data_IF_447558354828
#
_entry.id   IF_447558354828
#
_cell.length_a   1.000
_cell.length_b   1.000
_cell.length_c   1.000
_cell.angle_alpha   90.00
_cell.angle_beta   90.00
_cell.angle_gamma   90.00
#
_symmetry.space_group_name_H-M   'P 1'
#
loop_
_entity.id
_entity.type
_entity.pdbx_description
1 polymer ?
#
# COMPACT_ATOMS: atom_id res chain seq x y z
N UNK A 1 -14.39 -25.00 22.19
CA UNK A 1 -13.80 -24.56 21.35
C UNK A 1 -14.03 -23.18 20.60
N UNK A 2 -12.42 -23.12 21.18
CA UNK A 2 -11.97 -21.35 20.60
C UNK A 2 -12.28 -21.34 19.03
N UNK A 3 -12.70 -20.53 17.57
CA UNK A 3 -12.62 -20.06 17.15
C UNK A 3 -11.49 -19.23 16.97
N UNK A 4 -10.68 -19.52 16.10
CA UNK A 4 -9.73 -18.66 15.22
C UNK A 4 -10.10 -17.67 14.42
N UNK A 5 -9.70 -16.39 15.09
CA UNK A 5 -10.18 -15.35 14.21
C UNK A 5 -9.57 -15.41 12.36
N UNK A 6 -10.91 -16.22 11.96
CA UNK A 6 -10.53 -16.22 10.36
C UNK A 6 -10.15 -15.10 9.99
N UNK A 7 -8.71 -15.12 9.43
CA UNK A 7 -8.22 -14.17 7.86
C UNK A 7 -9.35 -14.36 6.81
N UNK A 8 -9.89 -13.21 6.94
CA UNK A 8 -10.84 -13.01 5.87
C UNK A 8 -9.91 -13.47 4.32
N UNK A 9 -10.81 -14.04 3.34
CA UNK A 9 -9.95 -14.45 1.92
C UNK A 9 -9.71 -12.73 1.00
N UNK A 10 -8.80 -13.36 0.65
CA UNK A 10 -7.92 -12.15 -0.07
C UNK A 10 -9.13 -11.60 -1.19
N UNK A 11 -9.49 -10.40 -1.12
CA UNK A 11 -10.41 -9.97 -2.24
C UNK A 11 -9.39 -10.17 -4.26
N UNK A 12 -8.17 -9.54 -3.61
CA UNK A 12 -7.46 -10.08 -4.83
C UNK A 12 -6.07 -10.52 -4.85
N UNK A 13 -5.54 -11.62 -5.29
CA UNK A 13 -4.54 -12.16 -5.01
C UNK A 13 -3.63 -12.16 -6.52
N UNK A 14 -2.68 -11.99 -6.19
CA UNK A 14 -1.66 -12.06 -7.26
C UNK A 14 -0.79 -12.92 -6.73
N UNK A 15 0.09 -13.74 -8.00
CA UNK A 15 0.40 -15.24 -7.61
C UNK A 15 1.80 -14.82 -8.65
N UNK A 16 3.12 -15.06 -8.07
CA UNK A 16 3.97 -15.54 -8.87
C UNK A 16 4.08 -14.55 -10.46
N UNK A 17 3.32 -13.46 -10.53
CA UNK A 17 3.22 -12.52 -11.11
C UNK A 17 4.15 -12.05 -12.13
N UNK A 18 4.20 -12.51 -13.25
CA UNK A 18 5.18 -11.88 -14.01
C UNK A 18 4.65 -11.21 -15.61
N UNK A 19 5.63 -10.23 -15.69
CA UNK A 19 5.71 -9.65 -17.44
C UNK A 19 6.77 -9.58 -17.79
N UNK A 20 7.11 -9.94 -19.03
CA UNK A 20 8.32 -9.84 -20.29
C UNK A 20 7.29 -8.96 -21.06
N UNK A 21 8.52 -7.77 -21.55
CA UNK A 21 8.29 -7.65 -22.74
C UNK A 21 9.02 -7.55 -23.89
N UNK A 22 8.67 -7.93 -24.88
CA UNK A 22 9.93 -7.81 -26.43
C UNK A 22 10.12 -6.78 -26.65
N UNK A 23 11.42 -6.25 -26.71
CA UNK A 23 12.24 -4.82 -27.01
C UNK A 23 13.42 -5.91 -27.81
N UNK A 24 13.95 -4.59 -29.05
CA UNK A 24 14.72 -4.64 -29.70
C UNK A 24 16.18 -5.13 -29.38
N UNK A 25 16.26 -4.85 -27.82
CA UNK A 25 17.51 -4.97 -26.92
C UNK A 25 17.56 -6.48 -26.40
N UNK A 26 16.37 -7.13 -26.87
CA UNK A 26 16.21 -8.59 -25.92
C UNK A 26 14.82 -8.29 -25.02
N UNK A 27 14.70 -9.80 -24.28
CA UNK A 27 13.07 -9.73 -23.32
C UNK A 27 13.77 -9.11 -22.16
N UNK A 28 12.75 -8.02 -21.74
CA UNK A 28 12.80 -7.15 -20.20
C UNK A 28 11.85 -7.81 -19.60
N UNK A 29 12.12 -8.44 -18.28
CA UNK A 29 11.35 -8.76 -16.80
C UNK A 29 10.67 -7.55 -16.15
N UNK A 30 10.24 -7.10 -16.30
CA UNK A 30 9.26 -5.92 -15.76
C UNK A 30 8.88 -6.02 -14.40
N UNK A 31 8.36 -7.57 -14.64
CA UNK A 31 7.67 -8.10 -12.96
C UNK A 31 8.51 -9.37 -12.84
N UNK A 32 8.83 -10.24 -12.09
CA UNK A 32 9.44 -11.30 -12.06
C UNK A 32 9.20 -11.81 -10.70
N UNK A 33 7.69 -12.75 -10.57
CA UNK A 33 7.71 -13.56 -9.65
C UNK A 33 6.76 -12.79 -8.53
N UNK A 34 5.80 -11.75 -8.65
CA UNK A 34 5.45 -11.01 -7.40
C UNK A 34 4.22 -11.67 -7.13
N UNK A 35 4.44 -11.96 -5.97
CA UNK A 35 3.20 -12.47 -4.82
C UNK A 35 2.70 -11.51 -4.00
N UNK A 36 0.91 -10.79 -4.18
CA UNK A 36 0.84 -9.76 -3.27
C UNK A 36 -0.83 -9.94 -2.92
N UNK A 37 -1.09 -10.15 -2.05
CA UNK A 37 -2.74 -9.66 -1.70
C UNK A 37 -3.25 -8.56 -1.12
N UNK A 38 -4.46 -8.39 -1.20
CA UNK A 38 -5.33 -6.88 -1.01
C UNK A 38 -6.73 -7.64 -0.59
N UNK A 39 -6.60 -7.67 0.87
CA UNK A 39 -7.72 -7.96 1.32
C UNK A 39 -8.64 -6.91 1.43
N UNK A 40 -10.08 -7.43 1.63
CA UNK A 40 -11.57 -6.71 1.58
C UNK A 40 -11.00 -5.12 2.60
N UNK A 41 -11.47 -4.14 2.17
CA UNK A 41 -11.53 -2.96 3.17
C UNK A 41 -10.33 -2.49 3.33
N UNK A 42 -9.36 -3.33 3.31
CA UNK A 42 -7.93 -2.81 3.66
C UNK A 42 -6.90 -2.45 2.37
N UNK A 43 -5.88 -1.50 2.73
CA UNK A 43 -5.30 -1.00 1.65
C UNK A 43 -4.14 -1.67 1.54
N UNK A 44 -3.39 -1.94 0.61
CA UNK A 44 -1.96 -2.38 -0.11
C UNK A 44 -1.39 -1.27 -0.71
N UNK A 45 -0.20 -1.11 -0.28
CA UNK A 45 0.61 0.45 -0.37
C UNK A 45 1.84 -0.78 -1.43
N UNK A 46 2.02 -0.33 -2.48
CA UNK A 46 2.75 -0.62 -3.48
C UNK A 46 4.21 0.49 -4.12
N UNK A 47 5.05 0.62 -3.39
CA UNK A 47 6.20 1.16 -3.20
C UNK A 47 7.72 1.11 -3.93
N UNK A 48 8.13 1.58 -4.52
CA UNK A 48 9.40 1.87 -5.21
C UNK A 48 9.96 2.77 -6.27
N UNK A 49 11.24 2.84 -6.30
CA UNK A 49 11.70 3.80 -7.56
C UNK A 49 10.69 4.07 -9.29
N UNK A 50 10.83 4.67 -9.84
CA UNK A 50 10.32 5.29 -11.37
C UNK A 50 11.04 3.96 -12.18
N UNK A 51 10.32 3.05 -12.87
CA UNK A 51 10.80 2.33 -13.73
C UNK A 51 10.99 0.64 -12.92
N UNK A 52 10.49 0.64 -11.53
CA UNK A 52 10.83 -0.63 -11.16
C UNK A 52 9.65 -1.78 -11.09
N UNK A 53 8.81 -1.32 -12.28
CA UNK A 53 7.71 -2.45 -12.61
C UNK A 53 6.22 -2.26 -11.83
N UNK A 54 5.66 -1.14 -11.34
CA UNK A 54 4.82 -0.82 -10.54
C UNK A 54 3.95 -0.73 -10.82
N UNK A 55 3.92 0.22 -12.19
CA UNK A 55 2.42 0.43 -12.85
C UNK A 55 2.14 -0.92 -13.89
N UNK A 56 3.14 -1.52 -14.57
CA UNK A 56 2.64 -2.73 -14.64
C UNK A 56 2.24 -3.95 -13.54
N UNK A 57 2.63 -3.95 -12.70
CA UNK A 57 1.84 -4.83 -11.77
C UNK A 57 0.71 -4.65 -11.61
N UNK A 58 -0.01 -2.86 -11.71
CA UNK A 58 -0.77 -2.36 -11.28
C UNK A 58 -2.20 -3.04 -12.57
N UNK A 59 -1.55 -2.76 -14.18
CA UNK A 59 -2.80 -3.04 -14.98
C UNK A 59 -2.46 -4.51 -15.45
N UNK A 60 -1.61 -5.36 -14.93
CA UNK A 60 -2.09 -6.62 -14.86
C UNK A 60 -3.49 -6.94 -13.95
N UNK A 61 -3.39 -6.14 -12.40
CA UNK A 61 -4.07 -6.60 -11.45
C UNK A 61 -5.33 -5.75 -11.84
N UNK A 62 -5.23 -5.15 -12.95
CA UNK A 62 -6.57 -4.68 -12.66
C UNK A 62 -7.44 -4.94 -13.85
N UNK A 63 -6.61 -6.26 -14.79
CA UNK A 63 -6.72 -7.24 -15.78
C UNK A 63 -7.12 -6.15 -17.31
N UNK A 64 -6.18 -5.58 -17.48
CA UNK A 64 -5.92 -3.78 -18.52
C UNK A 64 -4.85 -4.78 -19.10
N UNK A 65 -3.91 -5.95 -18.60
CA UNK A 65 -2.45 -6.16 -19.44
C UNK A 65 -2.92 -7.89 -19.15
N UNK A 66 -2.52 -8.47 -19.51
CA UNK A 66 -2.26 -10.37 -19.73
C UNK A 66 -1.00 -10.47 -18.95
N UNK A 67 -0.65 -11.05 -18.17
CA UNK A 67 0.50 -11.28 -17.64
C UNK A 67 1.35 -12.20 -18.45
N UNK A 68 2.52 -12.12 -18.75
CA UNK A 68 3.47 -13.27 -19.22
C UNK A 68 3.37 -14.72 -18.24
N UNK A 69 3.41 -14.39 -16.79
CA UNK A 69 3.23 -15.83 -16.22
C UNK A 69 2.43 -15.66 -14.88
N UNK A 70 2.34 -16.61 -14.52
CA UNK A 70 1.61 -16.53 -13.45
C UNK A 70 0.22 -15.85 -13.16
N UNK A 71 -0.45 -15.61 -12.27
CA UNK A 71 -1.99 -15.70 -12.34
C UNK A 71 -2.27 -14.37 -11.22
N UNK A 72 -3.55 -13.70 -11.83
CA UNK A 72 -4.40 -12.76 -11.09
C UNK A 72 -6.01 -13.34 -10.69
N UNK A 73 -6.14 -13.72 -9.50
CA UNK A 73 -7.04 -14.33 -8.82
C UNK A 73 -8.01 -12.87 -7.96
N UNK A 74 -9.25 -12.88 -8.76
CA UNK A 74 -10.88 -12.07 -7.84
C UNK A 74 -11.14 -13.09 -7.31
N UNK A 75 -11.56 -13.03 -5.95
CA UNK A 75 -12.27 -14.26 -5.01
C UNK A 75 -12.05 -15.43 -4.72
N UNK A 76 -10.84 -15.71 -5.05
CA UNK A 76 -10.35 -16.71 -5.32
C UNK A 76 -10.19 -17.41 -6.81
N UNK A 77 -10.89 -16.94 -7.61
CA UNK A 77 -10.92 -17.00 -9.17
C UNK A 77 -9.94 -16.16 -9.99
N UNK A 78 -8.97 -17.42 -10.93
CA UNK A 78 -8.01 -16.24 -11.56
C UNK A 78 -9.10 -16.04 -13.01
N UNK A 79 -8.80 -15.22 -13.57
CA UNK A 79 -9.12 -14.24 -14.50
C UNK A 79 -8.89 -14.82 -15.87
N UNK A 80 -7.93 -15.86 -16.24
CA UNK A 80 -7.87 -16.22 -17.37
C UNK A 80 -8.94 -17.37 -17.34
N UNK A 81 -9.76 -18.27 -16.36
CA UNK A 81 -10.61 -19.20 -16.55
C UNK A 81 -12.34 -18.32 -16.41
N UNK A 82 -12.08 -17.14 -16.12
CA UNK A 82 -13.56 -16.28 -16.29
C UNK A 82 -14.20 -16.57 -17.27
N UNK A 83 -15.60 -16.68 -17.48
CA UNK A 83 -16.59 -16.98 -18.65
C UNK A 83 -16.49 -14.55 -18.51
N UNK A 84 -17.32 -14.39 -19.74
CA UNK A 84 -17.15 -12.92 -20.57
C UNK A 84 -18.28 -12.66 -19.27
N UNK A 85 -18.92 -12.85 -18.67
CA UNK A 85 -20.12 -12.46 -17.19
C UNK A 85 -19.26 -11.96 -16.31
N UNK A 86 -18.36 -12.98 -15.72
CA UNK A 86 -17.28 -12.70 -14.52
C UNK A 86 -16.42 -11.65 -14.98
N UNK A 87 -15.52 -11.81 -16.59
CA UNK A 87 -14.98 -10.96 -16.47
C UNK A 87 -15.73 -9.19 -16.56
N UNK A 88 -16.98 -8.98 -16.47
CA UNK A 88 -17.95 -7.93 -17.14
C UNK A 88 -17.99 -7.55 -15.16
N UNK A 89 -18.19 -8.06 -14.45
CA UNK A 89 -18.40 -7.77 -13.00
C UNK A 89 -17.20 -7.74 -12.33
N UNK A 90 -16.35 -8.47 -12.68
CA UNK A 90 -14.65 -7.82 -12.47
C UNK A 90 -14.17 -6.52 -12.55
N UNK A 91 -14.44 -6.34 -13.90
CA UNK A 91 -14.12 -5.05 -14.51
C UNK A 91 -15.11 -3.92 -13.77
N UNK A 92 -15.72 -3.78 -13.34
CA UNK A 92 -17.23 -2.88 -12.14
C UNK A 92 -16.41 -3.15 -11.03
N UNK A 93 -15.85 -4.42 -10.39
CA UNK A 93 -15.64 -4.63 -9.05
C UNK A 93 -13.96 -3.94 -9.06
N UNK A 94 -13.10 -4.03 -9.93
CA UNK A 94 -11.84 -3.42 -9.52
C UNK A 94 -11.72 -2.12 -11.08
N UNK A 95 -11.84 -1.16 -10.08
CA UNK A 95 -11.47 0.05 -10.73
C UNK A 95 -10.27 1.09 -11.07
N UNK A 96 -9.57 1.59 -11.90
CA UNK A 96 -8.27 1.85 -12.18
C UNK A 96 -8.32 3.30 -12.45
N UNK A 97 -7.48 4.31 -11.59
CA UNK A 97 -7.40 5.21 -11.48
C UNK A 97 -5.62 5.94 -11.67
N UNK A 98 -6.07 6.33 -12.84
CA UNK A 98 -4.23 6.36 -13.78
C UNK A 98 -3.56 7.79 -13.67
N UNK A 99 -2.25 7.18 -13.58
CA UNK A 99 -0.93 8.39 -12.88
C UNK A 99 -1.47 10.02 -13.58
N UNK A 100 -2.05 9.78 -15.19
CA UNK A 100 -2.22 11.42 -15.76
C UNK A 100 -3.68 11.79 -15.87
N UNK A 101 -3.90 12.42 -14.80
CA UNK A 101 -5.73 12.74 -15.47
C UNK A 101 -5.93 13.61 -16.38
N UNK A 102 -4.85 13.87 -17.57
CA UNK A 102 -5.15 15.03 -18.73
C UNK A 102 -4.99 13.96 -19.89
N UNK A 103 -4.43 13.20 -20.05
CA UNK A 103 -4.97 11.83 -21.14
C UNK A 103 -5.96 11.09 -20.50
N UNK A 104 -6.54 11.01 -18.99
CA UNK A 104 -7.24 9.94 -18.73
C UNK A 104 -8.94 10.35 -19.07
N UNK A 105 -9.09 11.63 -18.97
CA UNK A 105 -10.14 12.61 -19.92
C UNK A 105 -10.14 12.83 -21.17
N UNK A 106 -11.31 12.52 -21.73
CA UNK A 106 -11.27 12.56 -23.67
C UNK A 106 -11.89 14.01 -23.67
N UNK A 107 -10.57 15.02 -24.28
CA UNK A 107 -11.22 16.49 -24.31
C UNK A 107 -12.59 17.04 -25.06
N UNK A 108 -13.02 16.22 -25.55
CA UNK A 108 -14.37 16.55 -26.19
C UNK A 108 -15.61 15.93 -25.72
N UNK A 109 -15.08 15.84 -24.50
CA UNK A 109 -16.96 14.60 -23.69
C UNK A 109 -16.81 15.81 -22.65
N UNK A 110 -18.20 16.33 -21.99
CA UNK A 110 -18.45 16.89 -20.88
C UNK A 110 -18.40 16.01 -19.70
N UNK A 111 -18.32 16.55 -18.31
CA UNK A 111 -17.86 15.58 -17.58
C UNK A 111 -18.68 15.14 -17.06
N UNK A 112 -20.56 15.02 -17.68
CA UNK A 112 -21.44 14.19 -17.31
C UNK A 112 -21.43 12.95 -17.91
N UNK A 113 -21.16 13.66 -19.41
CA UNK A 113 -20.87 12.00 -20.20
C UNK A 113 -19.97 11.67 -20.11
N UNK A 114 -18.45 12.02 -18.98
CA UNK A 114 -17.51 11.27 -18.89
C UNK A 114 -17.68 9.96 -17.56
N UNK A 115 -18.63 10.74 -16.96
CA UNK A 115 -18.98 10.33 -15.36
C UNK A 115 -19.60 9.09 -15.75
N UNK A 116 -21.10 9.33 -17.06
CA UNK A 116 -22.08 8.52 -17.28
C UNK A 116 -21.84 7.19 -18.15
N UNK A 117 -20.90 7.05 -19.31
CA UNK A 117 -20.32 6.64 -19.94
C UNK A 117 -20.49 5.29 -19.30
N UNK A 118 -19.08 4.96 -18.41
CA UNK A 118 -19.79 3.27 -17.94
C UNK A 118 -21.27 3.14 -17.66
N UNK A 119 -21.97 3.76 -16.69
CA UNK A 119 -23.10 3.60 -16.46
C UNK A 119 -23.70 2.94 -17.44
N UNK A 120 -24.16 3.80 -18.29
CA UNK A 120 -25.15 3.78 -19.75
C UNK A 120 -24.55 2.21 -20.10
N UNK A 121 -23.08 2.07 -20.39
CA UNK A 121 -22.52 0.86 -21.09
C UNK A 121 -22.77 -0.60 -20.43
N UNK A 122 -23.31 -0.14 -19.03
CA UNK A 122 -23.41 -1.82 -18.20
C UNK A 122 -25.31 -1.75 -17.76
N UNK A 123 -25.60 -0.66 -18.56
CA UNK A 123 -27.43 -0.89 -17.96
C UNK A 123 -27.66 -0.58 -17.03
N UNK A 124 -26.60 0.52 -16.28
CA UNK A 124 -26.79 0.65 -14.94
C UNK A 124 -28.32 2.03 -14.24
N UNK A 125 -27.89 2.54 -15.56
CA UNK A 125 -28.92 3.96 -15.63
C UNK A 125 -30.06 3.90 -16.83
N UNK A 126 -30.84 3.92 -17.22
CA UNK A 126 -32.15 3.72 -18.00
C UNK A 126 -32.06 5.38 -18.96
N UNK A 127 -32.57 6.48 -18.21
CA UNK A 127 -33.19 7.91 -18.74
C UNK A 127 -31.60 8.34 -18.54
N UNK A 128 -31.63 9.60 -19.28
CA UNK A 128 -30.49 10.51 -19.24
C UNK A 128 -30.73 11.50 -17.75
N UNK A 129 -31.90 11.35 -17.67
CA UNK A 129 -32.32 11.99 -16.25
C UNK A 129 -31.80 11.72 -15.14
N UNK A 130 -31.72 10.39 -15.21
CA UNK A 130 -31.23 9.20 -13.42
C UNK A 130 -29.79 9.46 -14.06
N UNK A 131 -29.24 9.73 -15.16
CA UNK A 131 -27.45 9.58 -15.55
C UNK A 131 -27.17 10.90 -15.16
N UNK A 132 -27.61 11.96 -15.58
CA UNK A 132 -27.35 13.51 -14.84
C UNK A 132 -27.05 13.32 -13.16
N UNK A 133 -28.43 12.48 -12.69
CA UNK A 133 -28.45 12.26 -11.49
C UNK A 133 -27.43 12.01 -10.37
N UNK A 134 -27.16 10.84 -11.41
CA UNK A 134 -25.87 9.70 -10.83
C UNK A 134 -24.46 10.91 -10.84
N UNK A 135 -24.31 11.20 -12.07
CA UNK A 135 -22.92 12.45 -12.05
C UNK A 135 -23.01 13.40 -11.12
N UNK A 136 -23.89 14.14 -10.80
CA UNK A 136 -23.88 15.11 -10.00
C UNK A 136 -23.66 14.10 -8.31
N UNK A 137 -24.09 13.42 -8.24
CA UNK A 137 -23.89 12.42 -7.18
C UNK A 137 -22.66 11.95 -7.10
N UNK A 138 -21.49 12.20 -7.91
CA UNK A 138 -20.29 11.40 -7.89
C UNK A 138 -19.83 12.68 -8.28
N UNK A 139 -19.96 13.57 -8.40
CA UNK A 139 -19.30 14.68 -8.27
C UNK A 139 -19.16 15.56 -6.84
N UNK A 140 -20.05 15.45 -6.03
CA UNK A 140 -20.66 15.74 -4.75
C UNK A 140 -19.21 15.10 -3.47
N UNK A 141 -19.71 13.66 -4.20
CA UNK A 141 -18.50 12.78 -3.56
C UNK A 141 -17.21 12.77 -3.38
N UNK A 142 -16.58 13.69 -4.44
CA UNK A 142 -15.65 14.02 -4.67
C UNK A 142 -15.12 15.92 -4.66
N UNK A 143 -16.19 16.23 -3.85
CA UNK A 143 -16.16 17.69 -3.17
C UNK A 143 -16.09 18.51 -4.70
N UNK A 144 -16.90 18.58 -5.70
CA UNK A 144 -16.87 19.02 -6.53
C UNK A 144 -18.08 19.89 -6.39
N UNK A 145 -18.44 21.08 -5.68
CA UNK A 145 -19.65 21.42 -5.50
C UNK A 145 -20.12 22.91 -5.68
N UNK A 146 -20.56 23.24 -6.15
CA UNK A 146 -22.33 23.08 -6.74
C UNK A 146 -22.08 22.08 -7.89
N UNK A 147 -22.44 20.67 -7.89
CA UNK A 147 -22.33 19.92 -9.40
C UNK A 147 -22.89 20.38 -10.62
N UNK A 148 -23.53 21.56 -10.38
CA UNK A 148 -24.16 22.09 -12.08
C UNK A 148 -22.94 22.75 -12.50
N UNK A 149 -22.50 23.47 -11.62
CA UNK A 149 -20.82 23.99 -12.69
C UNK A 149 -20.24 23.16 -13.22
N UNK A 150 -19.83 22.15 -12.92
CA UNK A 150 -18.67 21.64 -13.36
C UNK A 150 -19.46 20.19 -14.78
N UNK A 151 -20.58 20.22 -14.41
CA UNK A 151 -21.49 18.72 -15.30
C UNK A 151 -21.48 19.02 -16.29
N UNK A 152 -21.53 20.11 -17.06
CA UNK A 152 -21.53 20.66 -18.49
C UNK A 152 -20.22 21.04 -18.97
N UNK A 153 -18.97 21.15 -17.80
CA UNK A 153 -17.83 21.70 -18.48
C UNK A 153 -16.97 20.66 -19.34
N UNK A 154 -16.08 20.83 -20.34
CA UNK A 154 -14.65 19.90 -21.10
C UNK A 154 -13.79 20.01 -19.59
N UNK A 155 -13.00 19.23 -19.88
CA UNK A 155 -11.67 18.98 -19.23
C UNK A 155 -11.32 20.11 -19.29
N UNK A 156 -10.96 20.74 -20.36
CA UNK A 156 -10.14 22.26 -20.81
C UNK A 156 -10.84 23.18 -20.21
N UNK A 157 -11.90 22.90 -19.20
CA UNK A 157 -12.23 24.22 -18.31
C UNK A 157 -12.28 23.64 -16.66
N UNK A 158 -11.41 22.82 -16.53
CA UNK A 158 -11.15 22.49 -15.37
C UNK A 158 -9.83 22.63 -14.57
N UNK A 159 -9.37 23.10 -13.92
CA UNK A 159 -8.06 22.62 -12.92
C UNK A 159 -7.48 21.52 -13.19
N UNK A 160 -6.54 21.68 -12.81
CA UNK A 160 -5.48 20.06 -12.27
C UNK A 160 -5.76 19.27 -11.72
N UNK A 161 -6.35 19.60 -10.33
CA UNK A 161 -6.67 18.87 -9.06
C UNK A 161 -8.51 18.51 -9.07
N UNK A 162 -9.21 19.67 -10.24
CA UNK A 162 -10.55 19.25 -10.52
C UNK A 162 -11.03 18.21 -11.41
N UNK A 163 -10.15 18.09 -12.48
CA UNK A 163 -9.77 17.17 -13.16
C UNK A 163 -9.51 15.66 -12.70
N UNK A 164 -8.48 15.34 -11.80
CA UNK A 164 -8.12 14.19 -10.86
C UNK A 164 -9.52 13.93 -9.85
N UNK A 165 -10.26 15.14 -9.77
CA UNK A 165 -11.45 14.16 -9.14
C UNK A 165 -12.23 14.21 -9.60
N UNK A 166 -13.02 14.78 -10.92
CA UNK A 166 -13.32 13.85 -11.91
C UNK A 166 -13.06 12.65 -12.33
N UNK A 167 -11.99 12.39 -12.24
CA UNK A 167 -11.15 10.97 -12.83
C UNK A 167 -11.39 9.86 -11.29
N UNK A 168 -11.21 10.14 -10.42
CA UNK A 168 -11.56 9.40 -9.13
C UNK A 168 -13.24 9.10 -9.30
N UNK A 169 -13.95 10.29 -9.33
CA UNK A 169 -15.65 10.54 -9.97
C UNK A 169 -15.89 9.21 -10.54
N UNK A 170 -15.20 9.39 -11.51
CA UNK A 170 -15.30 8.00 -12.54
C UNK A 170 -15.16 6.60 -12.35
N UNK A 171 -13.74 6.71 -11.65
CA UNK A 171 -13.62 5.45 -10.80
C UNK A 171 -14.36 4.86 -9.71
N UNK A 172 -15.58 5.69 -9.05
CA UNK A 172 -16.10 5.41 -8.13
C UNK A 172 -17.68 5.25 -8.59
N UNK A 173 -17.78 5.26 -9.96
CA UNK A 173 -19.34 5.60 -10.95
C UNK A 173 -19.90 3.94 -10.88
N UNK A 174 -18.62 2.78 -11.01
CA UNK A 174 -19.33 1.16 -10.92
C UNK A 174 -19.66 0.76 -9.05
N UNK A 175 -19.63 1.64 -8.34
CA UNK A 175 -19.69 1.13 -6.49
C UNK A 175 -18.20 -0.70 -6.97
N UNK A 176 -16.71 0.47 -6.55
CA UNK A 176 -15.92 -0.73 -6.66
C UNK A 176 -16.20 -1.19 -5.30
N UNK A 177 -15.37 -2.55 -5.17
CA UNK A 177 -14.48 -3.34 -4.61
C UNK A 177 -13.39 -2.83 -4.14
N UNK A 178 -12.94 -2.73 -5.30
CA UNK A 178 -11.04 -2.38 -4.83
C UNK A 178 -10.97 -1.45 -5.84
N UNK A 179 -10.26 -0.30 -5.61
CA UNK A 179 -9.61 0.78 -6.47
C UNK A 179 -7.90 0.68 -6.36
N UNK A 180 -7.49 0.69 -7.92
CA UNK A 180 -6.12 0.40 -8.06
C UNK A 180 -5.98 2.53 -8.08
N UNK A 181 -4.94 2.74 -7.43
CA UNK A 181 -4.45 3.83 -7.60
C UNK A 181 -2.74 4.10 -8.20
N UNK A 182 -2.87 4.00 -9.68
CA UNK A 182 -1.90 4.10 -9.86
C UNK A 182 -0.72 5.32 -10.28
N UNK A 183 0.07 5.98 -9.28
CA UNK A 183 0.38 7.00 -9.19
C UNK A 183 -0.37 8.27 -9.25
N UNK A 184 -0.91 8.05 -8.76
CA UNK A 184 -2.38 9.47 -8.80
C UNK A 184 -2.20 10.96 -8.29
N UNK A 185 -1.14 10.62 -7.41
CA UNK A 185 -0.95 11.79 -6.67
C UNK A 185 0.37 12.73 -7.17
N UNK A 186 1.20 12.28 -8.08
CA UNK A 186 2.68 12.52 -8.55
C UNK A 186 2.71 13.83 -9.19
N UNK A 187 1.93 14.40 -10.26
CA UNK A 187 1.71 15.39 -11.03
C UNK A 187 0.69 16.62 -10.24
N UNK A 188 0.44 16.39 -8.65
CA UNK A 188 -0.11 17.15 -8.19
C UNK A 188 0.95 18.00 -6.99
N UNK A 189 0.22 20.08 -6.79
CA UNK A 189 0.87 20.41 -5.82
C UNK A 189 0.25 19.87 -4.71
N UNK A 190 1.14 20.18 -4.03
CA UNK A 190 1.29 19.35 -2.62
C UNK A 190 -0.24 20.10 -1.34
N UNK A 191 -0.69 20.78 -1.75
CA UNK A 191 -2.35 21.10 -1.19
C UNK A 191 -2.98 20.34 -1.81
N UNK A 192 -3.51 19.65 -2.95
CA UNK A 192 -4.47 19.34 -4.02
C UNK A 192 -3.77 17.91 -3.65
N UNK A 193 -3.04 17.03 -3.74
CA UNK A 193 -1.97 15.78 -3.21
C UNK A 193 -2.56 15.54 -1.69
N UNK A 194 -2.62 16.60 -0.90
CA UNK A 194 -3.48 16.34 0.78
C UNK A 194 -5.24 16.09 0.56
N UNK A 195 -5.11 17.02 -0.23
CA UNK A 195 -7.19 17.22 -0.31
C UNK A 195 -7.52 15.51 -0.91
N UNK A 196 -6.86 15.11 -2.26
CA UNK A 196 -7.18 13.86 -3.04
C UNK A 196 -6.66 12.68 -1.97
N UNK A 197 -5.77 13.09 -1.19
CA UNK A 197 -5.19 11.52 -0.18
C UNK A 197 -6.43 11.63 0.75
N UNK A 198 -7.43 12.42 1.39
CA UNK A 198 -8.48 13.08 2.51
C UNK A 198 -9.60 12.27 1.81
N UNK A 199 -9.90 12.71 0.52
CA UNK A 199 -10.90 12.76 -0.36
C UNK A 199 -10.89 10.08 -0.35
N UNK A 200 -9.81 10.05 -0.39
CA UNK A 200 -9.97 8.65 -0.57
C UNK A 200 -9.73 7.99 0.51
N UNK A 201 -9.15 8.48 1.37
CA UNK A 201 -9.42 7.88 2.73
C UNK A 201 -10.66 7.86 3.48
N UNK A 202 -11.63 8.81 3.37
CA UNK A 202 -13.25 9.04 3.49
C UNK A 202 -13.43 8.15 2.81
N UNK A 203 -13.23 8.04 1.61
CA UNK A 203 -14.07 6.77 0.50
C UNK A 203 -13.77 5.31 1.07
N UNK A 204 -12.18 5.33 1.45
CA UNK A 204 -12.29 3.84 2.03
C UNK A 204 -13.08 3.78 3.34
N UNK A 205 -13.18 4.64 4.09
CA UNK A 205 -14.03 4.36 5.33
C UNK A 205 -15.22 4.22 5.20
N UNK A 206 -15.75 5.02 4.49
CA UNK A 206 -17.42 4.85 4.32
C UNK A 206 -18.05 4.03 3.29
N UNK A 207 -17.27 3.39 2.27
CA UNK A 207 -18.03 3.33 1.39
C UNK A 207 -17.15 1.59 1.75
N UNK A 208 -16.09 0.83 2.39
CA UNK A 208 -15.26 0.03 2.70
C UNK A 208 -14.92 -1.28 1.58
N UNK A 209 -14.04 0.70 0.41
CA UNK A 209 -13.30 0.17 -0.37
C UNK A 209 -11.88 -0.47 -0.46
N UNK A 210 -11.54 -1.64 -0.73
CA UNK A 210 -10.07 -1.97 -0.75
C UNK A 210 -9.17 -1.19 -1.69
N UNK A 211 -7.76 -0.91 -1.30
CA UNK A 211 -6.91 0.03 -2.30
C UNK A 211 -5.71 -1.22 -2.49
N UNK A 212 -6.08 -0.93 -4.15
CA UNK A 212 -4.25 -1.14 -4.53
C UNK A 212 -3.37 0.27 -4.60
N UNK A 213 -2.83 0.76 -3.34
CA UNK A 213 -1.78 2.26 -3.86
C UNK A 213 -0.76 2.01 -4.25
N UNK A 214 -0.14 2.94 -5.04
CA UNK A 214 0.81 2.57 -6.26
C UNK A 214 1.44 4.37 -5.98
N UNK A 215 2.80 4.40 -5.15
CA UNK A 215 3.47 5.65 -5.00
C UNK A 215 5.16 5.35 -5.65
N UNK A 216 5.31 6.53 -5.36
CA UNK A 216 7.16 6.49 -5.31
C UNK A 216 7.50 6.85 -3.75
N UNK A 217 6.35 7.69 -3.13
CA UNK A 217 6.50 8.29 -2.11
C UNK A 217 6.43 7.84 -0.64
N UNK A 218 7.36 7.36 0.20
CA UNK A 218 6.72 6.93 1.22
C UNK A 218 6.29 7.37 2.18
N UNK A 219 6.47 8.52 2.23
CA UNK A 219 5.65 9.87 3.25
C UNK A 219 3.97 9.56 2.64
N UNK A 220 3.65 9.69 1.53
CA UNK A 220 2.32 9.35 0.55
C UNK A 220 1.68 7.83 1.62
N UNK A 221 2.81 6.70 1.05
CA UNK A 221 2.69 5.43 1.53
C UNK A 221 2.10 5.58 3.19
N UNK A 222 2.89 5.99 4.08
CA UNK A 222 2.87 6.40 5.69
C UNK A 222 1.53 6.75 5.83
N UNK A 223 1.31 7.41 4.93
CA UNK A 223 0.05 9.06 5.70
C UNK A 223 -1.68 7.71 5.26
N UNK A 224 -1.27 7.16 3.88
CA UNK A 224 -2.32 6.47 3.42
C UNK A 224 -2.40 5.03 4.29
N UNK A 225 -1.63 4.42 3.95
CA UNK A 225 -1.64 2.98 4.37
C UNK A 225 -1.46 2.52 5.62
N UNK A 226 -1.26 3.43 6.82
CA UNK A 226 -0.72 3.24 8.30
C UNK A 226 -1.26 1.64 8.73
N UNK A 227 -2.39 1.59 8.73
CA UNK A 227 -3.64 0.60 9.33
C UNK A 227 -3.86 -0.59 7.97
N UNK A 228 -2.74 -0.71 7.13
CA UNK A 228 -2.44 -1.06 6.19
C UNK A 228 -1.04 -2.10 5.96
N UNK A 229 -0.93 -2.59 4.71
CA UNK A 229 0.39 -3.27 4.36
C UNK A 229 1.32 -2.59 3.32
N UNK A 230 2.38 -2.73 3.04
CA UNK A 230 3.22 -1.81 2.18
C UNK A 230 4.15 -3.02 1.80
N UNK A 231 4.57 -2.73 0.20
CA UNK A 231 5.45 -3.55 -0.46
C UNK A 231 6.34 -2.85 -0.62
N UNK A 232 6.92 -3.25 -0.50
CA UNK A 232 8.78 -2.15 -1.59
C UNK A 232 9.13 -3.35 -2.63
N UNK A 233 8.96 -2.43 -3.88
CA UNK A 233 9.64 -3.17 -4.77
C UNK A 233 10.77 -3.12 -5.58
N UNK A 234 11.76 -3.29 -5.95
CA UNK A 234 12.91 -2.99 -7.02
C UNK A 234 13.22 -4.09 -7.48
N UNK A 235 13.44 -3.46 -8.82
CA UNK A 235 13.37 -3.77 -10.30
C UNK A 235 12.80 -5.41 -10.32
N UNK A 236 11.21 -5.12 -10.51
CA UNK A 236 10.47 -6.23 -11.16
C UNK A 236 9.82 -7.06 -10.05
N UNK A 237 10.79 -6.93 -8.63
CA UNK A 237 10.71 -7.89 -7.22
C UNK A 237 10.10 -7.20 -6.25
N UNK A 238 9.66 -7.89 -5.21
CA UNK A 238 8.99 -7.15 -3.71
C UNK A 238 10.20 -7.52 -2.68
N UNK A 239 10.82 -6.56 -2.54
CA UNK A 239 12.08 -7.10 -1.81
C UNK A 239 11.76 -7.15 -0.33
N UNK A 240 10.97 -6.32 -0.10
CA UNK A 240 10.08 -5.95 1.60
C UNK A 240 8.69 -6.05 1.94
N UNK A 241 7.78 -6.64 2.31
CA UNK A 241 6.44 -6.96 2.82
C UNK A 241 6.01 -6.82 4.34
N UNK A 242 5.16 -5.96 4.80
CA UNK A 242 4.85 -6.54 5.90
C UNK A 242 3.60 -5.09 6.53
N UNK A 243 3.17 -5.24 7.62
CA UNK A 243 2.21 -3.89 7.89
C UNK A 243 2.95 -2.77 7.99
N UNK A 244 2.14 -1.80 7.66
CA UNK A 244 3.10 -0.55 7.24
C UNK A 244 4.13 0.00 8.49
N UNK A 245 3.44 0.27 9.84
CA UNK A 245 4.28 0.72 10.62
C UNK A 245 5.79 -0.03 11.33
N UNK A 246 5.65 -1.09 11.11
CA UNK A 246 6.79 -1.84 10.74
C UNK A 246 8.06 -1.57 10.18
N UNK A 247 7.50 -2.12 8.63
CA UNK A 247 8.15 -1.32 7.21
C UNK A 247 8.82 -0.03 7.48
N UNK A 248 8.26 0.91 8.02
CA UNK A 248 8.59 2.42 8.05
C UNK A 248 9.14 2.62 9.16
N UNK A 249 8.93 2.02 10.21
CA UNK A 249 9.13 2.49 11.78
C UNK A 249 10.78 1.36 11.92
N UNK A 250 11.23 0.36 11.69
CA UNK A 250 12.33 -0.40 11.44
C UNK A 250 12.59 -1.31 9.92
N UNK A 251 12.72 -0.81 8.86
CA UNK A 251 13.14 -1.22 8.13
C UNK A 251 14.52 -2.05 7.87
N UNK A 252 14.00 -3.45 7.02
CA UNK A 252 15.04 -3.96 7.31
C UNK A 252 16.04 -4.50 6.12
N UNK A 253 15.35 -4.62 4.86
CA UNK A 253 16.00 -4.68 3.61
C UNK A 253 16.46 -3.02 3.17
N UNK A 254 18.05 -3.12 2.90
CA UNK A 254 19.12 -2.12 2.88
C UNK A 254 18.63 -1.41 1.71
N UNK A 255 17.72 -1.55 1.01
CA UNK A 255 17.12 -0.45 -0.03
C UNK A 255 16.01 0.09 1.10
N UNK A 256 15.17 -0.57 1.48
CA UNK A 256 14.31 0.24 1.74
C UNK A 256 14.79 0.90 2.93
N UNK A 257 15.88 0.88 3.65
CA UNK A 257 16.40 1.59 4.65
C UNK A 257 16.96 3.01 4.40
N UNK A 258 17.70 2.80 2.66
CA UNK A 258 18.41 3.52 1.93
C UNK A 258 16.52 4.47 1.25
N UNK A 259 15.26 4.02 1.09
CA UNK A 259 14.70 4.67 0.43
C UNK A 259 14.14 5.55 1.93
N UNK A 260 13.92 5.17 3.07
CA UNK A 260 13.67 6.09 4.18
C UNK A 260 14.49 7.09 4.33
N UNK A 261 16.05 6.79 4.30
CA UNK A 261 16.78 7.55 4.72
C UNK A 261 16.69 8.96 3.50
N UNK A 262 16.31 8.11 2.57
CA UNK A 262 16.26 9.96 1.39
C UNK A 262 14.78 10.41 1.29
N UNK A 263 14.19 10.16 2.47
CA UNK A 263 13.26 11.54 3.19
C UNK A 263 13.82 12.35 3.72
N UNK A 264 13.31 13.67 3.37
CA UNK A 264 13.78 14.63 4.03
C UNK A 264 13.16 14.87 5.51
N UNK A 265 14.00 14.91 6.47
CA UNK A 265 13.81 15.57 7.63
C UNK A 265 13.56 16.82 7.85
N UNK A 266 12.24 17.29 8.03
CA UNK A 266 12.57 19.08 8.27
C UNK A 266 13.07 19.29 9.68
N UNK A 267 13.18 18.73 10.41
CA UNK A 267 13.93 18.91 11.92
C UNK A 267 15.59 18.70 11.58
N UNK A 268 16.35 19.64 11.97
CA UNK A 268 17.65 19.85 11.57
C UNK A 268 18.28 19.14 12.41
N UNK A 269 17.61 18.91 13.82
CA UNK A 269 18.24 17.45 14.67
C UNK A 269 18.06 16.32 14.43
N UNK A 270 16.99 15.96 14.02
CA UNK A 270 16.35 14.49 13.41
C UNK A 270 17.20 14.48 12.26
N UNK A 271 17.20 15.35 11.42
CA UNK A 271 18.09 15.40 10.17
C UNK A 271 19.54 14.82 10.22
N UNK A 272 19.90 15.35 11.21
CA UNK A 272 21.59 14.95 11.41
C UNK A 272 21.51 13.79 12.28
N UNK A 273 20.74 13.31 13.00
CA UNK A 273 20.56 12.17 13.36
C UNK A 273 20.44 10.87 12.14
N UNK A 274 19.61 11.47 11.00
CA UNK A 274 19.41 10.80 9.85
C UNK A 274 20.32 10.22 8.70
N UNK A 275 21.28 11.60 8.75
CA UNK A 275 22.80 11.25 8.11
C UNK A 275 23.38 10.27 8.14
N UNK A 276 23.02 9.75 9.56
CA UNK A 276 23.99 8.08 9.20
C UNK A 276 23.22 7.46 8.47
N UNK A 277 22.13 7.10 7.71
CA UNK A 277 21.59 6.08 6.88
C UNK A 277 22.81 5.28 6.08
N UNK A 278 22.90 4.45 6.08
CA UNK A 278 23.71 4.15 5.44
C UNK A 278 23.99 4.40 3.73
N UNK A 279 25.05 4.60 3.34
CA UNK A 279 25.17 5.87 1.82
C UNK A 279 25.30 4.32 1.09
N UNK A 280 24.47 4.51 -0.26
CA UNK A 280 24.89 3.64 -1.13
C UNK A 280 25.89 3.40 -1.75
N UNK A 281 26.59 2.04 -2.08
CA UNK A 281 27.60 2.11 -2.61
C UNK A 281 27.47 2.91 -3.85
N UNK A 282 26.17 2.85 -4.86
CA UNK A 282 26.47 3.41 -6.26
C UNK A 282 24.95 4.13 -6.03
N UNK A 283 24.78 5.20 -7.11
CA UNK A 283 23.49 6.18 -6.80
C UNK A 283 23.29 5.39 -8.49
N UNK A 284 23.71 4.55 -9.16
CA UNK A 284 23.60 4.37 -10.98
C UNK A 284 22.57 2.87 -10.40
N UNK A 285 21.27 3.24 -11.02
CA UNK A 285 20.13 2.12 -11.00
C UNK A 285 20.83 1.30 -12.33
N UNK A 286 20.98 -0.39 -11.77
CA UNK A 286 21.20 -1.43 -12.91
C UNK A 286 20.06 -1.18 -13.79
N UNK A 287 20.10 -1.60 -15.45
CA UNK A 287 19.41 -1.51 -16.61
C UNK A 287 17.96 -3.23 -16.48
N UNK A 288 17.41 -2.93 -16.54
CA UNK A 288 16.40 -4.43 -16.86
C UNK A 288 16.55 -5.37 -17.94
N UNK A 289 17.49 -4.57 -18.67
CA UNK A 289 17.81 -5.28 -19.65
C UNK A 289 19.00 -5.86 -19.30
N UNK A 290 19.60 -5.45 -18.53
CA UNK A 290 21.29 -6.40 -17.89
C UNK A 290 21.05 -6.11 -16.49
N UNK A 291 20.44 -7.07 -15.82
CA UNK A 291 20.34 -7.17 -14.07
C UNK A 291 21.57 -8.12 -14.09
N UNK A 292 22.11 -7.43 -12.65
CA UNK A 292 23.10 -8.27 -12.05
C UNK A 292 22.65 -9.92 -11.49
N UNK A 293 23.98 -10.70 -11.60
CA UNK A 293 23.31 -12.48 -11.01
C UNK A 293 23.13 -11.63 -9.38
N UNK A 294 22.05 -12.89 -9.21
CA UNK A 294 21.88 -13.02 -7.49
C UNK A 294 20.55 -12.08 -6.82
N UNK A 295 21.18 -11.21 -6.18
CA UNK A 295 20.51 -9.85 -5.75
C UNK A 295 20.46 -8.99 -6.57
N UNK A 296 19.64 -8.58 -7.25
CA UNK A 296 19.91 -7.20 -8.50
C UNK A 296 19.81 -5.97 -7.34
N UNK A 297 19.87 -5.78 -6.27
CA UNK A 297 20.19 -4.69 -5.24
C UNK A 297 21.42 -4.39 -5.19
N UNK A 298 21.89 -5.70 -5.28
CA UNK A 298 24.10 -5.78 -4.75
C UNK A 298 24.85 -5.00 -5.16
N UNK A 299 25.03 -4.49 -6.49
CA UNK A 299 25.80 -3.54 -6.44
C UNK A 299 25.42 -1.70 -5.75
N UNK A 300 24.07 -2.14 -5.17
CA UNK A 300 23.83 -0.17 -4.61
C UNK A 300 23.75 -1.07 -2.90
N UNK A 301 24.28 -1.88 -2.66
CA UNK A 301 23.60 -2.49 -1.44
C UNK A 301 24.98 -2.26 -0.53
N UNK A 302 24.68 -1.29 0.72
CA UNK A 302 26.28 -1.15 1.30
C UNK A 302 26.41 -2.52 2.31
N UNK A 303 25.39 -3.69 2.32
CA UNK A 303 25.45 -4.77 3.62
C UNK A 303 25.72 -5.56 2.03
N UNK A 304 26.68 -5.68 1.32
CA UNK A 304 26.97 -6.29 0.33
C UNK A 304 28.05 -7.25 0.65
N UNK A 305 27.59 -8.65 0.28
CA UNK A 305 28.59 -9.87 0.79
C UNK A 305 29.20 -10.28 -0.19
N UNK A 306 30.26 -10.36 -0.91
CA UNK A 306 30.56 -11.60 -2.50
C UNK A 306 30.59 -12.90 -2.14
N UNK A 307 30.34 -13.68 -2.73
CA UNK A 307 30.07 -15.00 -3.16
C UNK A 307 28.89 -15.31 -2.60
N UNK A 308 27.77 -14.59 -1.75
CA UNK A 308 26.39 -14.79 -1.43
C UNK A 308 25.57 -13.90 -2.32
N UNK A 309 25.46 -12.17 -2.16
CA UNK A 309 24.38 -11.73 -2.98
C UNK A 309 24.43 -11.73 -4.32
N UNK A 310 25.90 -11.77 -4.93
CA UNK A 310 26.36 -11.87 -6.16
C UNK A 310 26.13 -12.96 -6.97
N UNK A 311 25.85 -14.41 -6.64
CA UNK A 311 25.67 -15.77 -6.79
C UNK A 311 24.36 -16.16 -6.38
N UNK A 312 23.35 -15.68 -5.55
CA UNK A 312 22.20 -16.06 -5.77
C UNK A 312 21.22 -14.89 -5.39
N UNK A 313 19.72 -15.33 -5.73
CA UNK A 313 18.92 -14.40 -6.14
C UNK A 313 18.05 -14.87 -4.23
N UNK A 314 18.20 -13.78 -3.28
CA UNK A 314 17.31 -13.68 -2.19
C UNK A 314 15.95 -14.70 -2.54
N UNK A 315 15.42 -15.47 -1.87
CA UNK A 315 14.13 -14.94 -1.69
C UNK A 315 13.25 -14.52 -0.65
N UNK A 316 11.72 -13.78 -0.98
CA UNK A 316 10.62 -13.50 0.20
C UNK A 316 10.66 -14.61 1.19
N UNK A 317 11.42 -14.40 2.10
CA UNK A 317 11.16 -15.27 3.87
C UNK A 317 10.25 -14.54 4.53
N UNK A 318 9.83 -15.07 5.47
CA UNK A 318 9.19 -14.36 6.79
C UNK A 318 10.73 -13.98 7.73
N UNK A 319 10.31 -12.34 8.58
CA UNK A 319 11.54 -12.35 9.13
C UNK A 319 10.43 -12.44 10.84
N UNK A 320 11.37 -13.13 11.48
CA UNK A 320 10.89 -12.80 12.87
C UNK A 320 10.29 -14.03 13.08
N UNK A 321 10.56 -14.51 14.65
CA UNK A 321 10.03 -15.52 15.13
C UNK A 321 10.40 -15.93 17.06
N UNK A 322 9.59 -14.34 17.64
CA UNK A 322 9.68 -14.17 18.91
C UNK A 322 8.24 -14.22 19.52
N UNK A 323 8.13 -14.75 20.94
CA UNK A 323 7.11 -15.62 21.35
C UNK A 323 6.34 -14.49 22.01
N UNK A 324 6.19 -13.22 21.89
CA UNK A 324 5.14 -12.62 21.93
C UNK A 324 4.10 -11.88 21.22
N UNK A 325 2.85 -12.47 20.60
CA UNK A 325 1.67 -11.87 19.81
C UNK A 325 1.85 -11.30 18.60
N UNK A 326 2.69 -10.22 18.12
CA UNK A 326 2.92 -9.28 16.92
C UNK A 326 3.63 -9.43 15.90
N UNK A 327 3.92 -10.10 15.66
CA UNK A 327 4.87 -10.38 14.40
C UNK A 327 4.02 -11.60 13.53
N UNK A 328 3.44 -10.97 12.96
CA UNK A 328 2.29 -11.30 11.89
C UNK A 328 2.63 -10.93 10.36
N UNK A 329 3.62 -11.29 10.06
CA UNK A 329 3.98 -11.95 8.66
C UNK A 329 4.91 -10.88 7.90
N UNK A 330 5.75 -9.94 8.19
CA UNK A 330 6.35 -9.62 7.59
C UNK A 330 7.51 -10.66 6.88
N UNK A 331 7.99 -9.70 5.59
CA UNK A 331 8.80 -10.69 4.88
C UNK A 331 9.87 -10.20 4.07
N UNK A 332 11.12 -10.41 3.79
CA UNK A 332 11.99 -10.08 3.77
C UNK A 332 13.30 -10.81 2.57
N UNK A 333 13.69 -10.09 1.06
CA UNK A 333 14.04 -10.61 -0.04
C UNK A 333 15.87 -10.15 0.60
N UNK A 334 16.45 -11.37 1.33
CA UNK A 334 18.19 -10.74 1.74
C UNK A 334 18.67 -11.78 2.03
N UNK A 335 20.16 -12.11 1.72
CA UNK A 335 20.55 -13.08 2.66
C UNK A 335 21.27 -12.51 3.81
N UNK A 336 21.78 -11.18 4.36
CA UNK A 336 22.05 -10.84 5.01
C UNK A 336 21.01 -10.83 6.18
N UNK A 337 20.17 -10.17 5.95
CA UNK A 337 19.10 -10.10 7.41
C UNK A 337 18.49 -11.58 7.47
N UNK A 338 18.25 -12.44 6.39
CA UNK A 338 17.84 -13.88 6.76
C UNK A 338 18.90 -14.73 7.77
N UNK A 339 20.20 -14.70 7.08
CA UNK A 339 21.19 -15.26 8.23
C UNK A 339 21.14 -14.86 9.36
N UNK A 340 20.92 -12.87 9.60
CA UNK A 340 21.51 -12.38 10.77
C UNK A 340 20.36 -12.89 11.86
N UNK A 341 18.74 -12.98 11.07
CA UNK A 341 17.99 -13.06 12.54
C UNK A 341 17.46 -14.66 13.07
N UNK A 342 18.33 -15.41 11.62
CA UNK A 342 18.33 -17.01 12.13
C UNK A 342 19.91 -17.05 13.17
N UNK A 343 20.44 -16.30 13.66
CA UNK A 343 21.86 -16.31 14.50
C UNK A 343 21.13 -15.82 15.77
N UNK A 344 20.42 -14.87 15.58
CA UNK A 344 19.63 -13.96 16.88
C UNK A 344 18.53 -15.14 17.61
N UNK A 345 18.03 -15.91 16.82
CA UNK A 345 17.36 -17.19 17.08
C UNK A 345 17.57 -18.02 17.85
N UNK A 346 18.61 -18.36 17.27
CA UNK A 346 19.77 -19.49 17.88
C UNK A 346 20.09 -19.43 19.35
N UNK A 347 20.55 -18.03 19.19
CA UNK A 347 21.31 -17.09 20.20
C UNK A 347 19.96 -17.09 21.63
N UNK A 348 19.20 -16.41 21.00
CA UNK A 348 17.70 -16.48 21.87
C UNK A 348 16.64 -17.67 22.49
N UNK A 349 17.30 -18.95 21.73
CA UNK A 349 16.83 -20.22 22.36
C UNK A 349 18.03 -21.11 23.06
N UNK A 350 19.15 -20.49 23.24
CA UNK A 350 20.59 -20.87 23.84
C UNK A 350 20.14 -20.43 25.20
N UNK A 351 20.02 -18.95 25.17
CA UNK A 351 19.96 -18.27 26.09
C UNK A 351 18.53 -18.96 27.31
N UNK A 352 17.66 -19.46 26.55
CA UNK A 352 15.87 -19.63 27.39
C UNK A 352 16.44 -21.25 28.10
N UNK A 353 16.89 -21.68 28.39
CA UNK A 353 17.66 -23.11 28.72
C UNK A 353 18.13 -22.83 30.00
N UNK A 354 18.38 -21.46 30.85
CA UNK A 354 18.96 -21.30 32.05
C UNK A 354 18.30 -20.24 33.53
N UNK A 355 17.07 -20.70 33.55
CA UNK A 355 16.39 -19.55 34.22
C UNK A 355 15.51 -20.79 35.02
N UNK A 356 16.74 -21.68 35.69
CA UNK A 356 15.97 -22.81 36.73
C UNK A 356 16.10 -21.65 37.88
N UNK A 357 15.43 -21.56 38.79
CA UNK A 357 14.76 -21.18 40.31
C UNK A 357 15.96 -20.32 41.21
N UNK A 358 15.41 -19.15 40.36
CA UNK A 358 15.61 -17.78 41.57
C UNK A 358 14.19 -17.31 42.46
N UNK A 359 14.09 -18.86 43.86
CA UNK A 359 12.56 -18.29 44.76
C UNK A 359 13.23 -16.93 45.43
N UNK A 360 12.70 -16.04 45.20
CA UNK A 360 12.68 -15.09 45.71
C UNK A 360 12.04 -15.16 47.31
N UNK A 361 12.83 -15.82 47.94
CA UNK A 361 12.84 -15.98 49.87
C UNK A 361 13.50 -14.69 50.41
N UNK A 362 12.63 -13.76 51.51
CA UNK A 362 13.11 -12.73 52.19
C UNK A 362 13.49 -11.47 51.70
N UNK A 363 11.96 -10.29 51.80
CA UNK A 363 12.52 -9.52 52.96
C UNK A 363 11.31 -9.68 53.79
N UNK A 364 11.98 -8.97 55.22
CA UNK A 364 10.98 -9.07 56.40
C UNK A 364 10.60 -7.80 56.55
N UNK A 365 9.05 -7.34 56.49
CA UNK A 365 8.71 -6.27 56.82
C UNK A 365 7.05 -5.90 56.49
N UNK A 366 6.69 -7.25 57.45
CA UNK A 366 5.00 -6.94 57.10
C UNK A 366 4.60 -5.95 58.62
N UNK A 367 3.99 -5.38 58.59
CA UNK A 367 2.46 -4.73 59.07
C UNK A 367 1.56 -3.93 58.60
N UNK A 368 0.47 -5.11 57.99
CA UNK A 368 -1.05 -4.03 58.08
C UNK A 368 -1.65 -4.95 59.18
N UNK A 369 -2.62 -4.68 59.96
CA UNK A 369 -3.96 -4.48 59.38
C UNK A 369 -4.73 -2.58 59.75
N UNK A 370 -6.03 -2.25 59.53
CA UNK A 370 -7.03 -2.80 58.88
C UNK A 370 -8.27 -2.15 58.45
N UNK A 371 -9.11 -3.03 58.01
CA UNK A 371 -10.38 -2.36 57.40
C UNK A 371 -11.57 -1.26 58.26
N UNK A 372 -12.15 -0.81 57.44
CA UNK A 372 -13.33 0.14 57.72
C UNK A 372 -13.92 1.46 56.63
N UNK A 373 -14.48 1.08 55.88
CA UNK A 373 -15.89 1.21 55.70
C UNK A 373 -16.65 2.73 55.37
N UNK A 374 -17.49 2.39 54.25
CA UNK A 374 -18.88 3.51 53.40
C UNK A 374 -18.62 4.70 54.11
N UNK A 375 -19.06 6.06 53.47
CA UNK A 375 -19.90 7.02 53.39
C UNK A 375 -20.08 7.92 51.86
N UNK A 376 -20.66 7.91 51.30
CA UNK A 376 -21.47 9.06 50.72
C UNK A 376 -22.12 9.39 51.25
N UNK A 377 -22.65 11.09 51.31
CA UNK A 377 -22.79 12.19 50.17
C UNK A 377 -22.58 13.31 50.30
N UNK A 378 -23.06 13.86 49.05
CA UNK A 378 -23.34 15.09 48.62
C UNK A 378 -22.83 16.58 49.50
N UNK A 379 -22.35 17.70 48.80
CA UNK A 379 -22.87 18.86 48.29
C UNK A 379 -22.44 19.98 47.64
N UNK A 380 -22.94 20.20 46.29
CA UNK A 380 -22.24 21.32 45.69
C UNK A 380 -22.25 22.76 45.82
N UNK A 381 -21.86 24.09 45.81
CA UNK A 381 -21.65 24.59 44.45
C UNK A 381 -20.18 25.51 44.38
N UNK A 382 -19.60 25.80 43.09
CA UNK A 382 -19.31 27.31 42.70
C UNK A 382 -18.31 28.07 42.42
N UNK A 383 -18.09 28.55 41.27
CA UNK A 383 -17.27 29.46 40.40
C UNK A 383 -15.88 29.46 39.99
N UNK A 384 -15.83 29.23 38.90
CA UNK A 384 -16.03 30.23 37.69
C UNK A 384 -15.11 30.27 36.70
N UNK A 385 -16.20 30.67 35.31
CA UNK A 385 -15.24 31.27 34.15
C UNK A 385 -14.75 32.42 33.76
N UNK A 386 -13.87 32.61 33.44
CA UNK A 386 -12.59 33.94 32.65
C UNK A 386 -11.55 33.94 32.42
N UNK A 387 -11.18 33.83 31.39
CA UNK A 387 -11.90 34.55 29.80
C UNK A 387 -10.18 34.33 28.79
#
# INVERSE_FOLDING_TARGET
MSESAGSAAPLLKLRGLEQVFDTKKGPVAAVGGVDLEVKPGKVLCLVGESGCGKTTTARAAAGITRPTGGAVEFRGRPLTEMSAAEKTAYRRAVQYIHQDPYAALNPTRTVASTLTAGLKRHGLVKTRTEARAKAAELLQLVNLTPPESYLDSYPHQLSGGQRQRVNVARSLAMNPELLICDESTSMLDVSIRVSLLNTLGRLRDELDVAFLFITHDLAVAKYFAWDGEIAVMYLGKVVEHGPTPEVIGNPQHPYTKALIGAVCEPDPDLARANQSAEQLRSAEIPSLTDLPAGCAFHPRCPAFEPGLCDATEPVLERTGANGNGAARGRRVSCHVVARDQRREHVRGAADGRDDRTLTLDAVPGSRRPASGAAEDPKKTPGAAWSA
#
